data_IF_752324120541
#
_entry.id   IF_752324120541
#
_cell.length_a   1.000
_cell.length_b   1.000
_cell.length_c   1.000
_cell.angle_alpha   90.00
_cell.angle_beta   90.00
_cell.angle_gamma   90.00
#
_symmetry.space_group_name_H-M   'P 1'
#
loop_
_entity.id
_entity.type
_entity.pdbx_description
1 polymer ?
#
# COMPACT_ATOMS: atom_id res chain seq x y z
N UNK A 1 -24.98 -8.89 15.59
CA UNK A 1 -23.89 -8.69 16.26
C UNK A 1 -23.25 -8.41 14.64
N UNK A 2 -22.73 -7.30 14.79
CA UNK A 2 -21.47 -7.06 14.19
C UNK A 2 -20.05 -7.73 14.62
N UNK A 3 -19.59 -8.60 14.07
CA UNK A 3 -18.48 -9.01 14.55
C UNK A 3 -17.23 -7.97 15.07
N UNK A 4 -16.86 -8.35 16.08
CA UNK A 4 -15.35 -7.27 16.39
C UNK A 4 -14.16 -7.69 15.55
N UNK A 5 -14.48 -9.06 14.84
CA UNK A 5 -13.41 -9.26 13.41
C UNK A 5 -13.44 -8.54 11.94
N UNK A 6 -14.19 -7.85 12.11
CA UNK A 6 -14.35 -7.19 10.86
C UNK A 6 -13.57 -5.27 11.07
N UNK A 7 -12.94 -5.43 12.28
CA UNK A 7 -12.11 -3.82 12.48
C UNK A 7 -10.67 -4.79 12.61
N UNK A 8 -10.37 -5.41 12.24
CA UNK A 8 -8.72 -5.76 11.79
C UNK A 8 -7.96 -5.40 11.10
N UNK A 9 -8.11 -3.83 11.30
CA UNK A 9 -6.94 -3.21 10.78
C UNK A 9 -5.86 -2.84 9.86
N UNK A 10 -6.39 -2.04 8.86
CA UNK A 10 -5.99 -2.09 7.26
C UNK A 10 -4.84 -3.15 6.84
N UNK A 11 -5.80 -4.02 6.13
CA UNK A 11 -5.23 -5.10 4.80
C UNK A 11 -4.45 -4.56 3.83
N UNK A 12 -3.80 -4.91 3.21
CA UNK A 12 -3.54 -4.95 1.62
C UNK A 12 -5.05 -5.32 0.69
N UNK A 13 -5.92 -3.90 -0.01
CA UNK A 13 -6.53 -5.05 -0.95
C UNK A 13 -6.19 -5.74 -1.98
N UNK A 14 -4.56 -6.10 -2.33
CA UNK A 14 -4.39 -7.02 -3.42
C UNK A 14 -4.45 -8.33 -2.71
N UNK A 15 -3.68 -8.29 -1.54
CA UNK A 15 -3.67 -9.86 -0.74
C UNK A 15 -4.19 -10.29 0.32
N UNK A 16 -5.05 -8.79 0.94
CA UNK A 16 -5.14 -9.19 2.36
C UNK A 16 -4.62 -9.46 3.48
N UNK A 17 -2.92 -9.18 2.70
CA UNK A 17 -2.20 -9.63 4.15
C UNK A 17 -2.08 -8.24 5.25
N UNK A 18 -0.96 -8.11 5.95
CA UNK A 18 -0.29 -6.80 7.03
C UNK A 18 -0.01 -6.03 6.11
N UNK A 19 -0.62 -4.47 6.53
CA UNK A 19 0.73 -3.53 6.13
C UNK A 19 1.01 -2.60 6.86
N UNK A 20 2.28 -2.01 6.22
CA UNK A 20 2.69 -1.30 7.56
C UNK A 20 3.38 0.80 7.13
N UNK A 21 2.84 1.29 8.09
CA UNK A 21 2.94 3.07 8.08
C UNK A 21 4.51 3.05 7.19
N UNK A 22 4.57 3.43 6.02
CA UNK A 22 6.26 4.19 6.22
C UNK A 22 6.84 5.13 7.34
N UNK A 23 7.95 5.04 6.93
CA UNK A 23 8.60 6.38 7.33
C UNK A 23 8.22 7.70 8.12
N UNK A 24 8.18 8.13 6.86
CA UNK A 24 7.37 9.48 7.07
C UNK A 24 5.76 9.51 7.26
N UNK A 25 5.39 8.29 7.40
CA UNK A 25 3.75 8.55 7.48
C UNK A 25 2.83 9.33 6.68
N UNK A 26 3.12 8.79 5.21
CA UNK A 26 2.49 9.38 4.23
C UNK A 26 2.25 8.19 3.24
N UNK A 27 2.48 6.81 3.76
CA UNK A 27 2.45 5.62 3.21
C UNK A 27 2.21 4.53 3.98
N UNK A 28 1.23 3.61 3.18
CA UNK A 28 1.08 1.82 3.52
C UNK A 28 1.80 0.67 2.78
N UNK A 29 2.97 0.42 3.14
CA UNK A 29 3.93 -0.45 2.95
C UNK A 29 3.13 -2.09 2.77
N UNK A 30 3.11 -2.62 1.65
CA UNK A 30 2.39 -4.11 1.76
C UNK A 30 3.81 -5.03 1.26
N UNK A 31 4.80 -5.42 2.07
CA UNK A 31 5.79 -6.22 2.07
C UNK A 31 5.52 -7.34 0.83
N UNK A 32 4.51 -7.96 1.43
CA UNK A 32 4.08 -9.14 0.26
C UNK A 32 4.30 -8.36 -0.96
N UNK A 33 3.20 -8.07 -0.96
CA UNK A 33 3.34 -7.51 -2.72
C UNK A 33 4.38 -6.24 -3.24
N UNK A 34 5.08 -5.94 -2.12
CA UNK A 34 6.04 -4.93 -3.12
C UNK A 34 5.45 -3.89 -3.35
N UNK A 35 4.11 -3.38 -2.77
CA UNK A 35 3.46 -2.23 -2.88
C UNK A 35 3.93 -0.90 -1.84
N UNK A 36 3.61 -0.22 -2.21
CA UNK A 36 3.45 1.42 -1.31
C UNK A 36 1.52 1.63 -2.11
N UNK A 37 1.13 2.02 -1.05
CA UNK A 37 -0.30 2.94 -1.26
C UNK A 37 0.16 4.49 -0.07
N UNK A 38 -0.21 5.27 -0.97
CA UNK A 38 0.00 6.86 -0.94
C UNK A 38 -1.32 6.84 -0.06
N UNK A 39 -1.05 7.88 1.25
CA UNK A 39 -2.27 8.42 2.02
C UNK A 39 -1.94 9.97 1.49
N UNK A 40 -3.18 10.86 1.14
CA UNK A 40 -3.26 11.67 0.73
C UNK A 40 -4.49 12.42 1.64
N UNK A 41 -4.64 13.84 2.27
CA UNK A 41 -5.54 14.21 2.84
C UNK A 41 -6.27 13.09 4.08
N UNK A 42 -5.10 12.66 4.68
CA UNK A 42 -5.07 11.73 5.67
C UNK A 42 -5.84 10.86 5.16
N UNK A 43 -6.52 10.66 4.16
CA UNK A 43 -6.88 9.51 3.41
C UNK A 43 -6.00 8.26 2.60
N UNK A 44 -5.93 7.26 2.93
CA UNK A 44 -5.49 6.21 2.33
C UNK A 44 -5.88 5.25 1.29
N UNK A 45 -5.11 5.93 -0.13
CA UNK A 45 -5.54 5.49 -1.28
C UNK A 45 -5.14 3.91 -1.53
N UNK A 46 -5.96 3.18 -0.80
CA UNK A 46 -6.00 1.53 -1.11
C UNK A 46 -6.61 1.44 -2.50
N UNK A 47 -6.11 1.77 -3.48
CA UNK A 47 -6.74 1.67 -4.74
C UNK A 47 -5.37 0.80 -5.55
N UNK A 48 -5.90 -0.66 -5.87
CA UNK A 48 -4.82 -1.41 -6.67
C UNK A 48 -3.58 -0.28 -7.87
N UNK A 49 -4.96 0.05 -8.56
CA UNK A 49 -4.36 0.92 -10.00
C UNK A 49 -3.60 1.92 -9.68
N UNK A 50 -3.66 2.63 -8.50
CA UNK A 50 -2.91 3.76 -7.92
C UNK A 50 -1.66 3.44 -6.67
N UNK A 51 -1.47 1.87 -6.53
CA UNK A 51 -0.67 1.49 -5.70
C UNK A 51 1.08 1.27 -6.61
N UNK A 52 2.13 2.13 -6.00
CA UNK A 52 3.44 2.25 -6.12
C UNK A 52 4.19 0.55 -5.72
N UNK A 53 5.02 0.53 -6.93
CA UNK A 53 5.83 -0.55 -6.50
C UNK A 53 6.77 0.29 -5.15
N UNK A 54 7.60 -0.64 -4.27
CA UNK A 54 8.69 -0.68 -3.38
C UNK A 54 9.83 -0.13 -4.37
N UNK A 55 10.18 0.23 -4.16
CA UNK A 55 12.24 0.78 -4.77
C UNK A 55 11.67 1.33 -6.44
N UNK A 56 10.79 1.58 -7.12
CA UNK A 56 10.34 2.11 -8.41
C UNK A 56 10.78 3.88 -8.37
N UNK A 57 12.02 4.23 -8.34
CA UNK A 57 12.15 5.80 -8.28
C UNK A 57 12.05 6.33 -10.17
N UNK A 58 11.04 7.53 -9.96
CA UNK A 58 10.38 7.92 -10.74
C UNK A 58 11.49 8.31 -11.93
N UNK A 59 12.20 7.44 -12.49
CA UNK A 59 13.88 7.55 -12.74
C UNK A 59 14.14 6.17 -13.71
N UNK A 60 13.91 5.65 -12.97
CA UNK A 60 13.93 3.88 -13.93
C UNK A 60 13.84 3.47 -15.30
N UNK A 61 13.90 4.42 -16.33
CA UNK A 61 13.93 4.03 -17.63
C UNK A 61 14.30 2.58 -17.68
N UNK A 62 12.91 1.29 -17.81
CA UNK A 62 13.59 0.66 -18.50
C UNK A 62 13.33 0.77 -19.51
N UNK A 63 14.75 0.96 -20.87
CA UNK A 63 14.86 0.21 -21.79
C UNK A 63 14.86 -1.15 -22.32
N UNK A 64 14.61 -2.12 -21.53
CA UNK A 64 14.86 -3.57 -21.82
C UNK A 64 13.13 -3.62 -21.67
N UNK A 65 12.56 -4.18 -22.21
CA UNK A 65 12.48 -5.52 -23.11
C UNK A 65 11.78 -6.83 -22.53
#
# INVERSE_FOLDING_TARGET
>A
MLNQELLDILACPKCRGPVRVNEAKDGLICQPCQLIYEIRDEIPIMLIDEAKPLGHEPGDRNPDS
#
